data_IF_387371710661
#
_entry.id   IF_387371710661
#
_cell.length_a   1.000
_cell.length_b   1.000
_cell.length_c   1.000
_cell.angle_alpha   90.00
_cell.angle_beta   90.00
_cell.angle_gamma   90.00
#
_symmetry.space_group_name_H-M   'P 1'
#
loop_
_entity.id
_entity.type
_entity.pdbx_description
1 polymer ?
#
# COMPACT_ATOMS: atom_id res chain seq x y z
N UNK A 1 -14.18 -31.42 -13.73
CA UNK A 1 -12.95 -30.93 -14.16
C UNK A 1 -12.01 -30.75 -12.91
N UNK A 2 -10.88 -31.36 -13.44
CA UNK A 2 -9.78 -31.50 -12.41
C UNK A 2 -9.13 -30.15 -12.72
N UNK A 3 -9.14 -29.35 -11.15
CA UNK A 3 -8.94 -27.97 -11.88
C UNK A 3 -7.84 -27.16 -12.26
N UNK A 4 -6.28 -28.23 -13.29
CA UNK A 4 -5.35 -27.92 -13.85
C UNK A 4 -5.70 -27.60 -14.79
N UNK A 5 -5.80 -26.42 -15.56
CA UNK A 5 -5.96 -25.79 -17.03
C UNK A 5 -4.47 -25.34 -17.11
N UNK A 6 -3.66 -26.47 -17.87
CA UNK A 6 -2.34 -25.76 -18.15
C UNK A 6 -2.51 -25.25 -19.47
N UNK A 7 -3.74 -24.54 -19.89
CA UNK A 7 -3.99 -23.88 -21.52
C UNK A 7 -5.40 -23.40 -21.39
N UNK A 8 -5.81 -22.69 -22.13
CA UNK A 8 -6.89 -22.27 -22.35
C UNK A 8 -7.60 -23.31 -23.85
N UNK A 9 -8.27 -23.95 -24.18
CA UNK A 9 -8.21 -24.41 -25.55
C UNK A 9 -8.79 -23.42 -26.52
N UNK A 10 -8.67 -23.74 -27.98
CA UNK A 10 -8.51 -23.22 -28.84
C UNK A 10 -10.06 -22.80 -29.09
N UNK A 11 -11.32 -23.43 -29.47
CA UNK A 11 -12.41 -22.72 -29.49
C UNK A 11 -12.84 -21.86 -28.61
N UNK A 12 -12.68 -22.36 -27.08
CA UNK A 12 -12.69 -21.95 -25.97
C UNK A 12 -12.74 -20.07 -25.70
N UNK A 13 -10.92 -20.44 -26.01
CA UNK A 13 -10.48 -19.25 -25.99
C UNK A 13 -10.86 -18.02 -26.81
N UNK A 14 -11.36 -18.62 -28.33
CA UNK A 14 -11.00 -17.63 -29.25
C UNK A 14 -12.70 -17.12 -29.05
N UNK A 15 -13.76 -17.33 -28.12
CA UNK A 15 -14.92 -17.45 -27.84
C UNK A 15 -14.94 -16.12 -26.61
N UNK A 16 -13.87 -16.21 -25.72
CA UNK A 16 -14.25 -15.71 -25.02
C UNK A 16 -13.00 -14.44 -25.28
N UNK A 17 -12.02 -14.46 -26.14
CA UNK A 17 -11.58 -12.99 -26.41
C UNK A 17 -12.27 -12.35 -27.57
N UNK A 18 -13.12 -13.11 -28.17
CA UNK A 18 -14.63 -11.96 -29.65
C UNK A 18 -15.12 -11.35 -28.42
N UNK A 19 -15.70 -11.87 -27.42
CA UNK A 19 -16.38 -11.52 -26.52
C UNK A 19 -15.95 -9.85 -26.27
N UNK A 20 -15.06 -10.40 -25.48
CA UNK A 20 -13.76 -8.97 -24.82
C UNK A 20 -13.87 -8.06 -26.24
N UNK A 21 -13.29 -8.42 -27.02
CA UNK A 21 -12.44 -7.83 -28.39
C UNK A 21 -13.83 -6.95 -28.59
N UNK A 22 -14.93 -7.67 -28.57
CA UNK A 22 -16.50 -7.20 -29.13
C UNK A 22 -16.72 -5.99 -27.67
N UNK A 23 -16.49 -5.74 -26.62
CA UNK A 23 -16.35 -5.46 -25.21
C UNK A 23 -15.53 -4.39 -25.66
N UNK A 24 -14.25 -4.11 -25.94
CA UNK A 24 -13.35 -3.43 -25.78
C UNK A 24 -13.91 -2.30 -27.23
N UNK A 25 -14.17 -2.72 -28.29
CA UNK A 25 -14.75 -2.03 -29.67
C UNK A 25 -16.06 -1.38 -29.14
N UNK A 26 -16.78 -1.71 -28.54
CA UNK A 26 -18.16 -1.34 -27.91
C UNK A 26 -17.88 -0.33 -27.06
N UNK A 27 -16.77 -0.06 -26.10
CA UNK A 27 -16.28 0.90 -25.38
C UNK A 27 -15.68 2.17 -25.65
N UNK A 28 -14.92 1.85 -27.34
CA UNK A 28 -13.82 2.58 -27.48
C UNK A 28 -12.56 2.18 -26.52
N UNK A 29 -12.67 1.60 -26.02
CA UNK A 29 -11.11 1.37 -25.22
C UNK A 29 -10.02 1.24 -25.87
N UNK A 30 -8.66 2.17 -25.14
CA UNK A 30 -7.61 2.25 -25.73
C UNK A 30 -6.49 1.86 -25.25
N UNK A 31 -5.18 1.41 -25.91
CA UNK A 31 -3.71 1.06 -24.88
C UNK A 31 -3.40 2.11 -23.52
N UNK A 32 -3.71 3.45 -23.81
CA UNK A 32 -3.57 4.28 -22.88
C UNK A 32 -4.83 4.45 -21.63
N UNK A 33 -6.30 3.80 -22.03
CA UNK A 33 -6.70 3.33 -20.86
C UNK A 33 -6.20 2.45 -19.47
N UNK A 34 -5.54 1.96 -20.06
CA UNK A 34 -3.91 0.81 -19.07
C UNK A 34 -3.57 1.61 -18.12
N UNK A 35 -3.24 3.76 -18.09
CA UNK A 35 -2.49 3.63 -17.30
C UNK A 35 -3.26 4.52 -16.26
N UNK A 36 -4.80 4.45 -16.52
CA UNK A 36 -5.92 5.14 -15.67
C UNK A 36 -5.78 4.02 -14.17
N UNK A 37 -5.23 5.02 -13.33
CA UNK A 37 -5.37 3.97 -11.67
C UNK A 37 -6.64 3.61 -11.52
N UNK A 38 -6.92 3.35 -9.99
CA UNK A 38 -8.03 3.30 -9.38
C UNK A 38 -8.41 4.88 -8.98
N UNK A 39 -7.61 5.26 -8.32
CA UNK A 39 -8.17 6.87 -8.13
C UNK A 39 -8.77 7.32 -8.65
N UNK A 40 -7.82 7.76 -10.40
CA UNK A 40 -8.69 8.13 -11.73
C UNK A 40 -10.15 7.81 -11.78
N UNK A 41 -10.02 6.17 -11.71
CA UNK A 41 -11.71 5.95 -12.27
C UNK A 41 -12.84 6.02 -10.83
N UNK A 42 -12.26 5.69 -9.98
CA UNK A 42 -13.27 6.54 -8.52
C UNK A 42 -13.48 7.52 -8.90
N UNK A 43 -12.67 8.94 -8.87
CA UNK A 43 -13.13 9.90 -9.54
C UNK A 43 -14.08 10.47 -10.17
N UNK A 44 -14.02 9.45 -11.29
CA UNK A 44 -14.46 10.46 -12.62
C UNK A 44 -16.29 9.34 -12.22
N UNK A 45 -16.24 8.69 -11.32
CA UNK A 45 -17.30 7.91 -11.08
C UNK A 45 -18.24 8.49 -10.14
N UNK A 46 -17.46 8.94 -8.87
CA UNK A 46 -18.59 9.99 -8.20
C UNK A 46 -18.83 11.39 -8.79
N UNK A 47 -17.81 11.81 -9.72
CA UNK A 47 -18.30 13.12 -10.01
C UNK A 47 -19.25 12.83 -11.50
N UNK A 48 -19.91 11.83 -11.34
CA UNK A 48 -21.03 11.65 -12.63
C UNK A 48 -20.61 11.29 -13.85
N UNK A 49 -19.19 11.46 -14.17
CA UNK A 49 -18.83 11.76 -16.01
C UNK A 49 -18.73 9.30 -16.45
N UNK A 50 -18.70 9.31 -15.67
CA UNK A 50 -19.30 7.91 -15.52
C UNK A 50 -19.65 7.09 -15.08
N UNK A 51 -21.07 6.22 -15.64
CA UNK A 51 -22.04 5.56 -14.88
C UNK A 51 -21.88 4.32 -14.74
N UNK A 52 -21.05 3.89 -14.76
CA UNK A 52 -20.52 2.31 -14.42
C UNK A 52 -18.79 2.13 -14.27
N UNK A 53 -18.86 1.38 -13.59
CA UNK A 53 -17.13 0.76 -12.93
C UNK A 53 -17.19 -0.77 -12.81
N UNK A 54 -16.71 -1.17 -12.47
CA UNK A 54 -15.78 -2.60 -12.23
C UNK A 54 -14.89 -2.44 -11.32
N UNK A 55 -14.64 -2.82 -9.63
CA UNK A 55 -13.82 -2.40 -9.03
C UNK A 55 -14.52 -3.26 -7.64
N UNK A 56 -13.56 -3.55 -7.08
CA UNK A 56 -13.69 -4.32 -5.73
C UNK A 56 -13.78 -3.04 -4.65
N UNK A 57 -14.67 -3.11 -4.03
CA UNK A 57 -14.33 -1.62 -3.71
C UNK A 57 -15.10 -1.78 -1.88
N UNK A 58 -14.70 -0.84 -0.92
CA UNK A 58 -15.67 -0.76 0.22
C UNK A 58 -16.56 0.66 -0.58
N UNK A 59 -18.10 0.28 -0.11
CA UNK A 59 -18.99 0.76 -0.29
C UNK A 59 -19.36 1.93 0.08
N UNK A 60 -19.07 1.98 1.81
CA UNK A 60 -18.79 3.32 2.82
C UNK A 60 -17.93 4.34 2.20
N UNK A 61 -16.90 4.07 1.00
CA UNK A 61 -16.26 5.22 0.67
C UNK A 61 -16.58 6.15 -0.08
N UNK A 62 -18.09 5.18 -0.83
CA UNK A 62 -18.70 5.93 -1.94
C UNK A 62 -19.55 6.70 -1.17
N UNK A 63 -20.38 5.94 -0.25
CA UNK A 63 -21.73 6.85 0.61
C UNK A 63 -20.88 8.09 1.24
N UNK A 64 -19.75 7.90 1.72
CA UNK A 64 -18.91 9.16 2.38
C UNK A 64 -19.15 10.83 1.14
N UNK A 65 -18.54 9.97 -0.11
CA UNK A 65 -18.61 10.98 -0.76
C UNK A 65 -20.09 11.33 -1.49
N UNK A 66 -21.24 10.99 -0.98
CA UNK A 66 -22.67 11.45 -1.05
C UNK A 66 -23.21 10.45 -1.87
N UNK A 67 -22.39 9.37 -2.70
CA UNK A 67 -23.19 8.35 -3.50
C UNK A 67 -24.28 7.37 -3.27
N UNK A 68 -25.26 7.93 -2.24
CA UNK A 68 -26.31 7.00 -1.73
C UNK A 68 -27.05 6.28 -2.59
N UNK A 69 -27.39 5.97 -3.87
CA UNK A 69 -27.99 5.44 -4.49
C UNK A 69 -27.08 4.79 -5.96
N UNK A 70 -26.49 3.77 -5.09
CA UNK A 70 -25.19 2.99 -5.76
C UNK A 70 -26.49 1.22 -5.94
N UNK A 71 -26.19 0.95 -6.39
CA UNK A 71 -26.23 -0.60 -7.35
C UNK A 71 -25.15 -1.40 -7.46
N UNK A 72 -25.29 -2.84 -7.39
CA UNK A 72 -24.30 -3.81 -7.37
C UNK A 72 -25.38 -4.43 -8.55
N UNK A 73 -24.37 -4.70 -9.98
CA UNK A 73 -24.85 -5.35 -10.59
C UNK A 73 -24.39 -6.66 -10.85
N UNK A 74 -25.05 -8.01 -11.31
CA UNK A 74 -24.29 -9.13 -11.69
C UNK A 74 -23.26 -9.22 -12.96
N UNK A 75 -22.60 -10.04 -12.53
CA UNK A 75 -21.90 -10.42 -14.35
C UNK A 75 -22.99 -10.61 -15.31
N UNK A 76 -23.02 -10.15 -16.59
CA UNK A 76 -24.42 -10.45 -17.08
C UNK A 76 -23.75 -11.73 -18.16
N UNK A 77 -24.84 -12.73 -18.07
CA UNK A 77 -24.89 -13.81 -19.03
C UNK A 77 -25.43 -13.52 -20.40
N UNK A 78 -25.62 -14.41 -21.02
CA UNK A 78 -26.47 -14.23 -22.65
C UNK A 78 -27.76 -14.50 -22.37
N UNK A 79 -28.10 -14.74 -21.37
CA UNK A 79 -29.60 -14.89 -20.53
C UNK A 79 -29.98 -14.26 -19.29
N UNK A 80 -30.66 -13.82 -18.48
CA UNK A 80 -30.72 -13.72 -17.22
C UNK A 80 -30.74 -15.05 -16.03
N UNK A 81 -30.58 -16.04 -16.61
CA UNK A 81 -30.32 -17.41 -16.41
C UNK A 81 -28.77 -17.87 -15.89
N UNK A 82 -28.21 -16.88 -17.14
CA UNK A 82 -26.82 -16.97 -16.85
C UNK A 82 -25.87 -15.89 -16.45
N UNK A 83 -26.79 -15.17 -15.57
CA UNK A 83 -25.98 -13.70 -14.86
C UNK A 83 -25.78 -14.42 -13.37
N UNK A 84 -24.21 -14.04 -12.75
CA UNK A 84 -23.39 -14.84 -11.75
C UNK A 84 -23.33 -13.63 -10.97
N UNK A 85 -23.40 -13.30 -9.58
CA UNK A 85 -22.70 -13.00 -8.41
C UNK A 85 -21.07 -12.94 -8.55
N UNK A 86 -20.40 -12.38 -8.97
CA UNK A 86 -18.74 -12.29 -8.86
C UNK A 86 -18.10 -11.44 -7.52
N UNK A 87 -17.38 -12.40 -6.87
CA UNK A 87 -17.26 -12.62 -5.52
C UNK A 87 -15.49 -12.28 -5.62
N UNK A 88 -15.01 -11.64 -4.70
CA UNK A 88 -13.29 -11.74 -4.47
C UNK A 88 -13.10 -12.38 -3.00
N UNK A 89 -12.09 -13.15 -2.38
CA UNK A 89 -11.60 -13.13 -1.20
C UNK A 89 -11.37 -12.03 -0.70
N UNK A 90 -11.91 -11.08 0.48
CA UNK A 90 -11.39 -10.03 0.54
C UNK A 90 -10.86 -9.89 1.97
N UNK A 91 -11.10 -11.05 2.65
CA UNK A 91 -10.70 -11.17 3.85
C UNK A 91 -10.13 -12.88 3.75
N UNK A 92 -9.00 -13.03 4.60
CA UNK A 92 -8.05 -13.98 4.93
C UNK A 92 -6.97 -14.08 5.91
N UNK A 93 -7.14 -15.15 6.61
CA UNK A 93 -6.39 -15.28 7.87
C UNK A 93 -5.15 -16.52 7.59
N UNK A 94 -3.98 -16.15 7.60
CA UNK A 94 -3.28 -16.98 7.42
C UNK A 94 -2.08 -17.11 8.81
N UNK A 95 -2.11 -18.24 9.24
CA UNK A 95 -0.97 -18.84 10.49
C UNK A 95 0.39 -19.23 10.32
N UNK A 96 1.18 -18.75 10.77
CA UNK A 96 2.40 -19.35 10.26
C UNK A 96 2.64 -20.87 10.83
N UNK A 97 3.29 -21.25 9.75
CA UNK A 97 3.47 -22.66 10.09
C UNK A 97 4.18 -23.54 11.20
N UNK A 98 5.54 -22.42 11.85
CA UNK A 98 6.09 -22.19 13.04
C UNK A 98 5.21 -22.81 14.18
N UNK A 99 3.49 -22.32 14.12
CA UNK A 99 2.99 -22.74 15.38
C UNK A 99 2.48 -23.93 15.58
N UNK A 100 2.30 -25.46 14.38
CA UNK A 100 2.26 -26.16 14.39
C UNK A 100 3.32 -26.86 15.24
N UNK A 101 2.67 -27.66 15.93
CA UNK A 101 3.08 -28.32 17.34
C UNK A 101 3.78 -27.24 18.39
N UNK A 102 3.55 -26.15 18.49
CA UNK A 102 3.61 -25.12 19.66
C UNK A 102 2.90 -25.27 20.73
N UNK A 103 2.22 -26.40 21.19
CA UNK A 103 1.14 -26.47 22.25
C UNK A 103 0.11 -25.31 22.61
N UNK A 104 0.20 -24.62 23.56
CA UNK A 104 -0.11 -23.74 24.25
C UNK A 104 -0.88 -22.46 23.16
N UNK A 105 0.79 -22.09 22.48
CA UNK A 105 0.94 -21.52 21.52
C UNK A 105 -0.43 -21.60 20.14
N UNK A 106 0.04 -22.38 19.90
CA UNK A 106 -1.17 -23.34 18.79
C UNK A 106 -2.66 -23.35 19.04
N UNK A 107 -3.28 -23.08 20.38
CA UNK A 107 -4.21 -23.25 21.03
C UNK A 107 -4.83 -21.72 20.90
N UNK A 108 -3.73 -21.22 21.51
CA UNK A 108 -4.16 -19.52 21.45
C UNK A 108 -4.22 -19.14 20.23
N UNK A 109 -3.65 -19.31 19.33
CA UNK A 109 -3.55 -18.65 17.66
C UNK A 109 -4.91 -19.20 17.47
N UNK A 110 -5.18 -20.47 17.48
CA UNK A 110 -6.44 -21.11 16.44
C UNK A 110 -7.58 -20.15 17.38
N UNK A 111 -7.78 -19.82 18.60
CA UNK A 111 -8.95 -19.63 19.11
C UNK A 111 -9.09 -18.33 18.71
N UNK A 112 -7.63 -17.34 18.62
CA UNK A 112 -8.18 -15.85 17.79
C UNK A 112 -8.28 -15.85 16.55
N UNK A 113 -8.58 -16.83 15.60
CA UNK A 113 -8.37 -17.03 14.74
C UNK A 113 -10.26 -17.44 14.33
N UNK A 114 -10.33 -18.21 15.55
CA UNK A 114 -12.07 -19.00 15.38
C UNK A 114 -12.74 -17.87 15.73
N UNK A 115 -12.59 -16.42 17.05
CA UNK A 115 -13.04 -15.22 17.03
C UNK A 115 -13.13 -14.71 16.02
N UNK A 116 -11.83 -14.70 15.12
CA UNK A 116 -12.07 -13.54 14.05
C UNK A 116 -12.92 -13.97 12.79
N UNK A 117 -13.56 -15.34 12.78
CA UNK A 117 -14.78 -15.28 11.81
C UNK A 117 -15.80 -15.91 12.48
N UNK A 118 -15.89 -15.31 13.92
CA UNK A 118 -16.99 -15.35 14.53
C UNK A 118 -18.15 -13.89 14.07
N UNK A 119 -19.32 -14.10 14.12
CA UNK A 119 -20.68 -13.34 13.73
C UNK A 119 -20.27 -11.87 14.20
N UNK A 120 -20.14 -11.59 15.69
CA UNK A 120 -19.60 -10.76 15.87
C UNK A 120 -18.26 -9.84 15.17
N UNK A 121 -17.21 -10.48 14.81
CA UNK A 121 -16.49 -9.53 14.12
C UNK A 121 -16.84 -9.48 12.44
N UNK A 122 -17.34 -10.38 12.23
CA UNK A 122 -18.10 -10.42 10.65
C UNK A 122 -19.12 -9.16 10.49
N UNK A 123 -20.12 -9.27 11.03
CA UNK A 123 -20.87 -7.95 10.81
C UNK A 123 -20.58 -6.79 11.69
N UNK A 124 -19.56 -6.95 12.29
CA UNK A 124 -19.06 -5.16 12.17
C UNK A 124 -17.88 -4.69 11.23
N UNK A 125 -17.53 -5.86 10.91
CA UNK A 125 -16.61 -5.87 9.11
C UNK A 125 -17.63 -5.14 8.11
N UNK A 126 -19.04 -6.42 7.82
CA UNK A 126 -20.44 -5.75 7.12
C UNK A 126 -20.48 -4.76 7.21
N UNK A 127 -21.19 -3.95 8.71
CA UNK A 127 -21.62 -2.22 8.93
C UNK A 127 -20.17 -1.83 8.12
N UNK A 128 -18.56 -2.24 8.38
CA UNK A 128 -17.36 -0.74 7.83
C UNK A 128 -17.56 -0.75 6.55
N UNK A 129 -17.64 -2.06 5.72
CA UNK A 129 -17.37 -2.34 4.42
C UNK A 129 -18.95 -2.31 3.66
N UNK A 130 -19.92 -2.25 3.95
CA UNK A 130 -21.15 -2.64 3.78
C UNK A 130 -20.73 -3.28 2.33
N UNK A 131 -20.12 -4.17 1.76
CA UNK A 131 -20.28 -4.95 0.68
C UNK A 131 -19.17 -6.46 0.98
N UNK A 132 -19.32 -7.21 2.46
CA UNK A 132 -19.20 -8.24 2.44
C UNK A 132 -20.56 -9.72 2.65
N UNK A 133 -19.98 -10.31 1.56
CA UNK A 133 -20.40 -11.70 1.89
C UNK A 133 -20.00 -12.76 2.68
N UNK A 134 -20.36 -13.32 4.01
CA UNK A 134 -19.41 -14.52 4.62
C UNK A 134 -19.81 -15.63 3.83
N UNK A 135 -18.97 -16.83 3.68
CA UNK A 135 -18.55 -17.93 3.83
C UNK A 135 -18.86 -19.10 4.39
N UNK A 136 -18.29 -18.72 5.58
CA UNK A 136 -18.37 -19.69 7.04
C UNK A 136 -20.00 -20.18 6.87
N UNK A 137 -19.80 -21.67 7.58
CA UNK A 137 -21.06 -22.31 7.75
C UNK A 137 -21.61 -21.86 9.46
N UNK A 138 -22.40 -21.45 9.65
CA UNK A 138 -23.19 -21.02 10.79
C UNK A 138 -22.48 -19.52 11.30
N UNK A 139 -22.48 -18.71 10.65
CA UNK A 139 -21.66 -17.52 11.07
C UNK A 139 -22.96 -16.32 10.16
N UNK A 140 -23.65 -15.69 11.03
CA UNK A 140 -25.15 -14.80 10.52
C UNK A 140 -24.39 -13.32 10.32
N UNK A 141 -24.63 -12.99 9.41
CA UNK A 141 -23.89 -11.83 9.05
C UNK A 141 -25.69 -11.04 8.20
N UNK A 142 -25.79 -10.03 8.28
CA UNK A 142 -27.03 -9.60 8.05
C UNK A 142 -26.84 -8.98 6.82
N UNK A 143 -27.33 -9.04 5.61
CA UNK A 143 -27.26 -8.94 4.34
C UNK A 143 -27.66 -7.30 4.10
N UNK A 144 -26.76 -6.31 3.61
CA UNK A 144 -26.18 -5.28 3.46
C UNK A 144 -26.99 -4.38 2.27
N UNK A 145 -27.76 -3.39 2.76
CA UNK A 145 -29.08 -3.29 1.47
C UNK A 145 -28.31 -3.29 -0.07
N UNK A 146 -26.84 -2.89 -0.07
CA UNK A 146 -26.30 -3.10 -1.56
C UNK A 146 -26.44 -4.32 -2.40
N UNK A 147 -26.68 -5.51 -1.38
CA UNK A 147 -26.87 -6.71 -2.19
C UNK A 147 -28.46 -6.96 -2.40
N UNK A 148 -29.40 -5.92 -2.40
CA UNK A 148 -30.67 -6.22 -2.62
C UNK A 148 -31.03 -6.71 -3.86
N UNK A 149 -30.33 -6.42 -5.13
CA UNK A 149 -30.55 -6.69 -6.24
C UNK A 149 -29.86 -8.24 -7.05
N UNK A 150 -28.49 -8.87 -5.80
CA UNK A 150 -27.73 -10.12 -5.67
C UNK A 150 -28.24 -11.00 -5.02
N UNK A 151 -29.02 -10.30 -3.86
CA UNK A 151 -29.60 -11.73 -3.18
C UNK A 151 -30.33 -13.06 -3.92
N UNK A 152 -30.74 -13.47 -4.73
CA UNK A 152 -30.94 -14.67 -5.52
C UNK A 152 -29.85 -15.50 -6.21
N UNK A 153 -28.67 -14.17 -6.29
CA UNK A 153 -27.33 -15.45 -7.04
C UNK A 153 -26.80 -15.82 -5.72
N UNK A 154 -26.41 -14.80 -4.46
CA UNK A 154 -26.38 -15.39 -2.83
C UNK A 154 -26.87 -16.66 -2.75
N UNK A 155 -28.05 -16.73 -2.30
CA UNK A 155 -29.36 -17.73 -1.82
C UNK A 155 -29.36 -18.72 -2.38
N UNK A 156 -29.11 -18.81 -4.14
CA UNK A 156 -28.67 -20.16 -5.07
C UNK A 156 -27.60 -20.81 -5.70
N UNK A 157 -26.79 -19.97 -4.24
CA UNK A 157 -24.76 -20.08 -4.35
C UNK A 157 -24.89 -19.80 -6.03
N UNK A 158 -25.01 -19.38 -6.93
CA UNK A 158 -25.28 -18.83 -8.23
C UNK A 158 -23.87 -17.60 -8.39
N UNK A 159 -23.07 -18.16 -8.03
CA UNK A 159 -21.58 -16.99 -7.84
C UNK A 159 -20.15 -17.69 -7.97
N UNK A 160 -19.48 -17.05 -8.62
CA UNK A 160 -17.93 -16.77 -9.10
C UNK A 160 -16.96 -16.74 -8.01
N UNK A 161 -16.23 -17.27 -7.82
CA UNK A 161 -15.26 -16.50 -7.10
C UNK A 161 -13.68 -16.82 -7.43
N UNK A 162 -12.75 -15.53 -7.96
CA UNK A 162 -11.27 -15.62 -9.09
C UNK A 162 -10.58 -16.17 -7.50
N UNK A 163 -9.42 -17.12 -7.36
CA UNK A 163 -8.42 -17.68 -6.85
C UNK A 163 -7.31 -16.52 -7.61
N UNK A 164 -6.58 -15.71 -7.29
CA UNK A 164 -5.47 -15.00 -7.55
C UNK A 164 -4.45 -16.14 -7.79
N UNK A 165 -4.11 -16.08 -9.35
CA UNK A 165 -3.21 -17.09 -9.94
C UNK A 165 -2.65 -16.15 -10.46
N UNK A 166 -0.45 -16.02 -10.66
CA UNK A 166 0.04 -15.00 -11.03
C UNK A 166 -0.03 -15.37 -12.66
N UNK A 167 -0.33 -16.62 -12.91
CA UNK A 167 0.17 -17.11 -14.11
C UNK A 167 -1.01 -16.99 -15.08
N UNK A 168 -2.35 -17.03 -14.55
CA UNK A 168 -3.39 -16.46 -15.20
C UNK A 168 -3.61 -14.82 -15.40
N UNK A 169 -3.08 -14.38 -14.06
CA UNK A 169 -3.11 -12.43 -14.37
C UNK A 169 -2.71 -12.35 -15.63
N UNK A 170 -0.90 -12.34 -15.57
CA UNK A 170 0.06 -12.33 -16.11
C UNK A 170 -0.12 -12.84 -17.72
N UNK A 171 -0.97 -13.50 -18.02
CA UNK A 171 -1.19 -14.01 -19.37
C UNK A 171 -2.42 -13.56 -19.92
N UNK A 172 -3.26 -13.37 -18.90
CA UNK A 172 -4.29 -12.26 -19.43
C UNK A 172 -4.11 -10.95 -19.53
N UNK A 173 -3.37 -10.39 -18.62
CA UNK A 173 -2.71 -8.74 -18.99
C UNK A 173 -2.06 -9.00 -20.46
N UNK A 174 -1.39 -9.93 -20.70
CA UNK A 174 -0.09 -9.90 -22.10
C UNK A 174 -1.29 -9.99 -23.13
N UNK A 175 -2.32 -10.74 -23.11
CA UNK A 175 -3.33 -10.73 -24.49
C UNK A 175 -4.07 -9.45 -24.66
N UNK A 176 -4.91 -9.14 -23.36
CA UNK A 176 -5.26 -7.97 -23.47
C UNK A 176 -4.75 -6.49 -23.83
N UNK A 177 -3.63 -6.17 -23.09
CA UNK A 177 -3.11 -5.38 -23.66
C UNK A 177 -2.53 -5.27 -25.58
N UNK A 178 -2.56 -6.30 -26.10
CA UNK A 178 -1.78 -6.66 -27.45
C UNK A 178 -3.23 -6.47 -27.75
N UNK A 179 -4.18 -6.79 -27.70
CA UNK A 179 -5.90 -6.50 -27.99
C UNK A 179 -6.39 -4.76 -28.57
N UNK A 180 -5.65 -3.97 -27.06
CA UNK A 180 -6.12 -2.90 -26.69
C UNK A 180 -5.22 -2.13 -27.87
N UNK A 181 -4.03 -2.66 -28.14
CA UNK A 181 -2.69 -2.27 -28.84
C UNK A 181 -3.74 -2.64 -30.37
N UNK A 182 -4.33 -3.32 -31.19
CA UNK A 182 -4.85 -3.38 -32.17
C UNK A 182 -3.61 -4.55 -32.48
N UNK A 183 -2.56 -5.05 -32.02
CA UNK A 183 -1.62 -6.22 -32.28
C UNK A 183 -2.35 -7.55 -32.98
N UNK A 184 -3.04 -7.82 -32.08
CA UNK A 184 -3.79 -9.11 -31.95
C UNK A 184 -5.23 -9.42 -32.05
N UNK A 185 -5.71 -10.15 -32.90
CA UNK A 185 -7.02 -10.26 -33.00
C UNK A 185 -7.55 -11.47 -31.71
N UNK A 186 -8.68 -12.22 -31.80
CA UNK A 186 -9.28 -13.18 -30.65
C UNK A 186 -8.45 -14.09 -30.78
N UNK A 187 -8.22 -14.72 -32.36
CA UNK A 187 -7.04 -16.14 -32.28
C UNK A 187 -5.83 -15.74 -31.94
N UNK A 188 -5.60 -15.10 -31.79
CA UNK A 188 -3.84 -15.03 -31.87
C UNK A 188 -3.85 -14.32 -30.43
N UNK A 189 -5.16 -13.62 -29.65
CA UNK A 189 -5.04 -13.57 -28.03
C UNK A 189 -4.73 -15.01 -27.40
N UNK A 190 -5.54 -15.97 -27.99
CA UNK A 190 -5.46 -17.35 -27.07
C UNK A 190 -4.04 -17.52 -27.22
N UNK A 191 -3.34 -17.72 -28.17
CA UNK A 191 -1.90 -17.96 -28.92
C UNK A 191 -0.63 -17.42 -27.60
N UNK A 192 -1.34 -15.82 -27.43
CA UNK A 192 -0.35 -14.72 -26.32
C UNK A 192 -0.78 -15.63 -25.10
N UNK A 193 -2.09 -15.73 -25.00
CA UNK A 193 -2.53 -16.20 -23.12
C UNK A 193 -1.74 -17.53 -22.74
N UNK A 194 -1.86 -18.59 -23.85
CA UNK A 194 -1.49 -19.94 -23.71
C UNK A 194 0.01 -19.84 -23.62
N UNK A 195 0.47 -18.97 -24.12
CA UNK A 195 2.40 -19.09 -24.23
C UNK A 195 2.64 -18.10 -22.89
N UNK A 196 1.66 -17.29 -22.16
CA UNK A 196 2.82 -16.60 -20.95
C UNK A 196 1.84 -17.31 -19.82
N UNK A 197 1.09 -18.13 -20.24
CA UNK A 197 0.39 -18.89 -19.12
C UNK A 197 1.54 -19.96 -18.44
N UNK A 198 1.83 -20.35 -19.14
CA UNK A 198 3.40 -21.38 -18.79
C UNK A 198 4.02 -20.91 -18.71
N UNK A 199 4.73 -19.51 -18.97
CA UNK A 199 5.84 -19.14 -18.79
C UNK A 199 6.95 -18.89 -17.77
N UNK A 200 7.28 -19.64 -17.71
CA UNK A 200 8.58 -19.76 -15.97
C UNK A 200 8.93 -18.17 -16.13
N UNK A 201 8.24 -17.80 -14.68
CA UNK A 201 9.16 -16.34 -14.77
C UNK A 201 10.42 -16.29 -14.58
N UNK A 202 11.46 -16.09 -15.34
CA UNK A 202 12.81 -16.07 -15.22
C UNK A 202 13.02 -15.12 -13.69
N UNK A 203 13.99 -16.10 -13.19
CA UNK A 203 14.61 -15.60 -12.58
C UNK A 203 15.08 -13.94 -12.60
N UNK A 204 14.52 -12.78 -11.97
CA UNK A 204 15.43 -11.40 -12.13
C UNK A 204 16.76 -11.78 -11.21
N UNK A 205 17.58 -10.29 -12.47
CA UNK A 205 18.57 -10.71 -11.46
C UNK A 205 19.15 -10.43 -10.48
N UNK A 206 20.09 -10.96 -9.48
CA UNK A 206 20.49 -10.57 -8.29
C UNK A 206 20.90 -9.05 -8.44
N UNK A 207 20.95 -7.84 -7.63
CA UNK A 207 20.90 -6.86 -7.76
C UNK A 207 22.22 -6.75 -6.53
N UNK A 208 21.90 -7.11 -5.32
CA UNK A 208 22.68 -7.77 -4.20
C UNK A 208 22.65 -8.57 -3.27
N UNK A 209 23.49 -8.78 -2.39
CA UNK A 209 23.31 -10.14 -1.62
C UNK A 209 23.85 -9.52 -0.04
N UNK A 210 22.77 -9.52 0.89
CA UNK A 210 22.98 -9.29 2.20
C UNK A 210 23.37 -9.97 3.06
N UNK A 211 24.24 -10.16 3.85
CA UNK A 211 25.27 -10.99 4.58
C UNK A 211 24.81 -11.28 5.72
N UNK A 212 23.67 -10.61 6.19
CA UNK A 212 23.30 -10.63 7.69
C UNK A 212 21.42 -9.98 7.54
N UNK A 213 20.73 -10.35 8.78
CA UNK A 213 19.24 -10.26 8.70
C UNK A 213 19.26 -9.04 9.78
N UNK A 214 18.50 -8.16 9.39
CA UNK A 214 18.16 -6.67 10.35
C UNK A 214 16.90 -6.85 11.02
N UNK A 215 16.66 -6.70 12.26
CA UNK A 215 15.05 -6.67 13.18
C UNK A 215 14.44 -5.62 13.45
N UNK A 216 13.06 -5.86 12.78
CA UNK A 216 12.28 -4.67 12.18
C UNK A 216 11.61 -4.31 13.95
N UNK A 217 11.40 -5.42 15.17
CA UNK A 217 11.01 -5.60 16.45
C UNK A 217 11.96 -3.87 17.21
N UNK A 218 10.81 -3.22 17.09
CA UNK A 218 11.13 -1.70 18.39
C UNK A 218 11.35 -2.09 19.76
N UNK A 219 12.65 -1.24 19.75
CA UNK A 219 13.22 -1.46 21.37
C UNK A 219 13.72 -0.24 21.94
N UNK A 220 14.25 0.23 23.09
CA UNK A 220 14.14 1.77 23.63
C UNK A 220 15.20 2.45 22.76
N UNK A 221 16.01 1.93 21.68
CA UNK A 221 16.95 2.52 21.07
C UNK A 221 15.89 2.62 19.54
N UNK A 222 15.08 2.15 19.19
CA UNK A 222 14.78 2.01 18.26
C UNK A 222 14.41 0.61 17.43
N UNK A 223 14.52 0.80 15.84
CA UNK A 223 14.09 -0.62 15.06
C UNK A 223 15.56 -0.78 13.98
N UNK A 224 15.68 -1.97 14.67
CA UNK A 224 17.07 -2.05 13.20
C UNK A 224 17.08 -1.86 12.00
N UNK A 225 16.26 -2.78 11.59
CA UNK A 225 15.83 -2.56 10.29
C UNK A 225 15.18 -1.66 10.18
N UNK A 226 15.07 -0.39 10.47
CA UNK A 226 14.28 1.26 10.19
C UNK A 226 15.49 1.58 10.27
N UNK A 227 16.32 1.73 11.44
CA UNK A 227 17.73 2.48 11.02
C UNK A 227 18.30 2.07 9.84
N UNK A 228 18.52 1.09 9.79
CA UNK A 228 19.87 0.99 8.13
C UNK A 228 18.95 1.76 7.32
N UNK A 229 17.74 1.48 6.51
CA UNK A 229 17.30 1.84 5.83
C UNK A 229 17.22 3.56 5.25
N UNK A 230 16.80 3.88 6.71
CA UNK A 230 16.78 5.62 7.01
C UNK A 230 18.09 5.91 6.59
N UNK A 231 19.43 5.30 7.19
CA UNK A 231 20.55 5.68 7.38
C UNK A 231 20.94 5.62 5.66
N UNK A 232 20.67 4.00 5.33
CA UNK A 232 21.16 3.79 3.72
C UNK A 232 20.48 5.05 2.69
N UNK A 233 19.19 5.74 3.27
CA UNK A 233 18.37 6.91 2.63
C UNK A 233 19.30 8.18 3.06
N UNK A 234 19.60 8.08 3.79
CA UNK A 234 20.29 10.04 3.77
C UNK A 234 21.77 9.79 3.30
N UNK A 235 22.22 8.47 2.78
CA UNK A 235 23.54 8.75 2.16
C UNK A 235 23.26 8.72 0.67
N UNK A 236 22.05 7.98 0.26
CA UNK A 236 21.29 8.38 -1.07
C UNK A 236 21.23 10.00 -1.59
N UNK A 237 20.15 10.21 -0.33
CA UNK A 237 20.14 12.05 -0.74
C UNK A 237 20.86 12.74 -0.34
N UNK A 238 21.93 12.57 0.24
CA UNK A 238 23.24 13.21 0.33
C UNK A 238 23.00 14.30 1.48
N UNK A 239 22.70 14.35 2.45
CA UNK A 239 21.86 15.25 3.25
C UNK A 239 22.30 15.01 4.85
N UNK A 240 22.13 16.09 5.45
CA UNK A 240 22.87 16.58 6.90
C UNK A 240 22.20 15.26 7.75
N UNK A 241 20.52 15.76 7.91
CA UNK A 241 19.78 14.62 8.56
C UNK A 241 18.00 14.33 8.23
N UNK A 242 18.18 13.08 8.11
CA UNK A 242 17.29 12.54 7.12
C UNK A 242 15.94 12.06 8.49
N UNK A 243 14.51 12.63 8.21
CA UNK A 243 13.40 11.37 8.93
C UNK A 243 12.38 10.91 8.26
N UNK A 244 11.96 9.66 8.58
CA UNK A 244 10.99 9.08 8.29
C UNK A 244 9.65 8.54 8.49
N UNK A 245 8.87 8.16 7.82
CA UNK A 245 7.44 7.49 8.54
C UNK A 245 7.26 5.87 8.73
N UNK A 246 6.85 5.81 10.07
CA UNK A 246 7.05 4.58 10.35
C UNK A 246 6.41 3.53 9.29
N UNK A 247 5.43 4.10 8.46
CA UNK A 247 4.97 3.41 7.45
C UNK A 247 5.66 3.14 6.47
N UNK A 248 6.85 3.18 6.08
CA UNK A 248 8.40 3.22 5.15
C UNK A 248 8.79 1.69 5.25
N UNK A 249 7.98 1.33 6.91
CA UNK A 249 8.96 0.49 7.27
C UNK A 249 8.64 -0.89 7.16
N UNK A 250 8.81 -1.78 6.41
CA UNK A 250 8.69 -2.91 5.82
C UNK A 250 8.69 -4.45 6.30
N UNK A 251 9.05 -4.16 7.66
CA UNK A 251 9.27 -5.53 8.20
C UNK A 251 10.30 -5.90 8.38
N UNK A 252 11.27 -6.98 8.74
CA UNK A 252 12.51 -7.54 8.68
C UNK A 252 12.97 -7.25 7.08
N UNK A 253 14.51 -7.02 7.64
CA UNK A 253 15.59 -7.05 6.43
C UNK A 253 16.17 -8.78 6.11
N UNK A 254 15.85 -9.45 5.53
CA UNK A 254 16.13 -11.06 5.58
C UNK A 254 17.91 -10.82 5.22
N UNK A 255 18.03 -11.97 5.50
CA UNK A 255 19.98 -12.01 4.54
C UNK A 255 19.42 -12.61 3.22
N UNK A 256 20.00 -12.73 2.11
CA UNK A 256 20.18 -13.08 0.83
C UNK A 256 20.16 -12.07 -0.25
N UNK A 257 19.89 -12.74 -1.43
CA UNK A 257 20.25 -12.50 -2.28
C UNK A 257 19.05 -11.60 -2.85
N UNK A 258 19.11 -10.24 -3.31
CA UNK A 258 18.00 -9.18 -3.91
C UNK A 258 17.82 -9.26 -5.10
N UNK A 259 16.41 -9.07 -5.49
CA UNK A 259 16.23 -9.09 -7.01
C UNK A 259 15.74 -7.10 -7.07
N UNK A 260 15.97 -6.39 -8.01
CA UNK A 260 15.21 -4.93 -7.94
C UNK A 260 14.06 -4.86 -7.66
N UNK A 261 13.03 -5.43 -7.65
CA UNK A 261 11.61 -5.86 -7.11
C UNK A 261 11.28 -6.04 -5.72
N UNK A 262 12.46 -6.66 -4.76
CA UNK A 262 12.77 -6.96 -3.45
C UNK A 262 13.45 -5.68 -3.17
N UNK A 263 14.26 -5.37 -3.63
CA UNK A 263 14.65 -4.18 -2.92
C UNK A 263 13.94 -2.72 -3.05
N UNK A 264 12.63 -2.85 -4.28
CA UNK A 264 12.21 -1.91 -3.59
C UNK A 264 11.26 -1.97 -2.96
N UNK A 265 10.70 -3.45 -2.75
CA UNK A 265 10.27 -3.02 -1.57
C UNK A 265 10.61 -3.20 -0.17
N UNK A 266 11.55 -3.22 -0.09
CA UNK A 266 12.09 -2.54 1.41
C UNK A 266 11.74 -1.13 1.61
N UNK A 267 11.62 -0.46 0.41
CA UNK A 267 11.35 1.51 0.61
C UNK A 267 9.79 1.19 0.87
N UNK A 268 9.36 0.12 1.04
CA UNK A 268 7.69 0.43 0.91
C UNK A 268 7.08 0.35 -0.79
N UNK A 269 5.62 0.03 -1.14
CA UNK A 269 5.62 -0.11 -2.65
C UNK A 269 5.55 0.63 -3.46
N UNK A 270 6.51 1.74 -3.26
CA UNK A 270 6.59 2.59 -4.96
C UNK A 270 5.92 4.02 -4.87
N UNK A 271 5.87 4.51 -3.74
CA UNK A 271 5.11 5.49 -3.34
C UNK A 271 5.76 7.10 -2.61
N UNK A 272 7.26 6.61 -2.21
CA UNK A 272 8.14 7.19 -1.82
C UNK A 272 8.08 8.28 -2.08
N UNK A 273 8.24 9.35 -1.46
CA UNK A 273 8.25 11.15 -1.79
C UNK A 273 9.73 11.75 -0.71
N UNK A 274 10.46 12.16 -1.35
CA UNK A 274 11.54 12.92 -0.57
C UNK A 274 11.19 14.50 -0.90
N UNK A 275 11.11 15.49 0.42
CA UNK A 275 11.27 16.75 0.53
C UNK A 275 12.76 17.15 1.11
N UNK A 276 13.36 17.67 0.46
CA UNK A 276 14.67 18.59 0.61
C UNK A 276 14.57 19.91 0.93
N UNK A 277 15.02 20.21 2.06
CA UNK A 277 15.28 21.97 2.97
C UNK A 277 16.65 21.84 3.38
N UNK A 278 17.10 23.10 3.09
CA UNK A 278 18.54 23.41 4.11
C UNK A 278 17.27 24.50 5.06
N UNK A 279 17.44 23.70 6.24
CA UNK A 279 16.56 24.62 7.14
C UNK A 279 17.96 24.55 8.94
N UNK A 280 16.99 25.61 9.24
CA UNK A 280 17.53 25.70 10.83
C UNK A 280 17.80 24.68 11.54
N UNK A 281 18.19 24.85 12.74
CA UNK A 281 18.10 23.70 13.60
C UNK A 281 16.28 23.70 14.60
N UNK A 282 15.54 25.30 14.31
CA UNK A 282 14.92 25.37 15.15
C UNK A 282 13.89 24.58 14.50
N UNK A 283 13.57 25.00 13.16
CA UNK A 283 12.83 24.15 12.30
C UNK A 283 12.93 22.91 12.16
N UNK A 284 13.76 22.52 12.40
CA UNK A 284 14.29 20.85 12.09
C UNK A 284 13.09 20.18 14.08
N UNK A 285 13.71 20.75 14.46
CA UNK A 285 13.08 20.78 15.90
C UNK A 285 11.70 20.61 15.91
N UNK A 286 11.18 21.65 15.08
CA UNK A 286 9.80 22.01 15.49
C UNK A 286 8.66 20.83 14.63
N UNK A 287 9.48 20.47 13.07
CA UNK A 287 9.18 19.28 12.46
C UNK A 287 8.80 18.18 13.18
N UNK A 288 9.37 17.47 13.97
CA UNK A 288 9.96 16.40 14.69
C UNK A 288 8.98 16.45 15.76
N UNK A 289 8.98 17.84 16.35
CA UNK A 289 8.27 17.88 17.70
C UNK A 289 6.82 17.23 17.07
N UNK A 290 6.30 17.96 16.08
CA UNK A 290 5.03 18.00 15.47
C UNK A 290 4.86 16.18 15.33
N UNK A 291 5.71 15.54 14.52
CA UNK A 291 5.71 14.26 13.89
C UNK A 291 5.70 13.32 15.36
N UNK A 292 6.74 13.79 16.82
CA UNK A 292 6.43 12.64 17.61
C UNK A 292 5.22 12.96 18.49
N UNK A 293 4.62 14.38 18.68
CA UNK A 293 3.55 14.85 19.87
C UNK A 293 2.54 14.81 19.22
N UNK A 294 2.39 14.62 18.26
CA UNK A 294 0.99 14.42 17.12
C UNK A 294 0.33 15.91 16.92
N UNK A 295 -0.55 16.17 16.50
CA UNK A 295 -0.85 17.25 15.43
C UNK A 295 -2.42 17.63 16.67
N UNK A 296 -2.87 16.63 17.95
CA UNK A 296 -3.84 17.39 18.44
C UNK A 296 -5.36 17.00 18.07
N UNK A 297 -5.14 15.36 17.35
CA UNK A 297 -6.36 14.93 16.68
C UNK A 297 -6.97 13.79 17.44
N UNK A 298 -8.43 13.24 17.85
CA UNK A 298 -8.41 12.28 18.33
C UNK A 298 -7.90 10.94 17.88
N UNK A 299 -7.46 11.06 17.06
CA UNK A 299 -7.38 9.66 16.41
C UNK A 299 -5.49 9.74 16.34
N UNK A 300 -5.07 10.68 16.82
CA UNK A 300 -3.34 10.50 16.61
C UNK A 300 -2.54 9.13 17.14
N UNK A 301 -2.49 8.37 16.13
CA UNK A 301 -2.06 7.03 16.53
C UNK A 301 -0.70 7.01 16.75
N UNK A 302 0.04 7.74 17.41
CA UNK A 302 1.85 7.98 17.89
C UNK A 302 1.86 7.10 19.24
N UNK A 303 2.48 5.72 18.96
CA UNK A 303 3.12 4.52 19.92
C UNK A 303 4.07 4.43 19.98
N UNK A 304 4.93 3.89 20.72
CA UNK A 304 6.12 3.25 20.36
C UNK A 304 6.71 2.79 18.45
N UNK A 305 5.62 2.09 18.98
CA UNK A 305 5.59 0.86 17.27
C UNK A 305 5.24 2.13 16.06
N UNK A 306 4.97 3.02 16.38
CA UNK A 306 4.89 3.61 15.42
C UNK A 306 5.60 5.53 15.33
N UNK A 307 6.07 5.32 16.00
CA UNK A 307 7.31 6.30 15.45
C UNK A 307 8.45 6.36 14.40
N UNK A 308 8.39 7.56 13.99
CA UNK A 308 9.08 8.01 12.91
C UNK A 308 10.93 7.23 13.07
N UNK A 309 11.89 6.57 12.27
CA UNK A 309 12.91 6.96 12.64
C UNK A 309 13.79 8.06 11.87
N UNK A 310 14.72 8.05 12.51
CA UNK A 310 15.62 9.27 12.30
C UNK A 310 17.08 9.09 11.96
N UNK A 311 17.84 9.50 10.94
CA UNK A 311 19.48 9.63 10.29
C UNK A 311 19.77 10.76 10.75
N UNK A 312 21.63 10.74 11.06
CA UNK A 312 22.13 12.15 11.14
C UNK A 312 21.71 12.69 12.86
N UNK A 313 20.32 12.58 13.24
CA UNK A 313 20.26 12.67 14.92
C UNK A 313 19.24 11.33 15.56
N UNK A 314 19.21 11.98 16.99
CA UNK A 314 19.00 11.33 17.71
C UNK A 314 17.98 11.73 18.41
N UNK A 315 16.53 11.19 18.60
CA UNK A 315 15.18 12.13 19.14
C UNK A 315 15.20 11.34 20.53
N UNK A 316 15.26 12.34 21.30
CA UNK A 316 15.18 11.80 22.82
C UNK A 316 13.96 12.47 23.48
N UNK A 317 12.46 11.26 23.78
CA UNK A 317 11.68 11.10 23.78
C UNK A 317 11.01 10.63 25.03
N UNK A 318 9.98 11.27 25.83
CA UNK A 318 9.10 10.69 26.94
C UNK A 318 8.44 10.75 26.46
N UNK A 319 7.01 9.38 27.60
CA UNK A 319 5.43 9.12 27.28
C UNK A 319 5.40 9.35 29.03
N UNK A 320 4.70 10.36 28.96
CA UNK A 320 3.45 10.56 30.10
C UNK A 320 2.68 9.45 30.61
N UNK A 321 2.30 9.48 31.88
CA UNK A 321 1.03 8.97 32.53
C UNK A 321 0.15 8.74 31.71
N UNK A 322 -0.64 9.72 30.80
CA UNK A 322 -1.21 9.67 29.88
C UNK A 322 -1.32 8.69 28.50
N UNK A 323 -0.07 8.27 28.26
CA UNK A 323 0.37 7.94 27.06
C UNK A 323 0.58 8.45 26.37
N UNK A 324 0.93 10.07 26.12
CA UNK A 324 1.27 10.80 25.46
C UNK A 324 2.67 10.96 24.84
N UNK A 325 2.89 11.35 23.68
CA UNK A 325 4.30 11.29 23.61
C UNK A 325 5.27 12.52 23.80
N UNK A 326 6.48 13.36 24.06
CA UNK A 326 6.82 14.64 24.40
C UNK A 326 8.08 14.19 23.47
N UNK A 327 8.60 15.32 22.54
CA UNK A 327 9.83 15.43 22.23
C UNK A 327 10.96 16.28 23.34
N UNK A 328 11.82 16.13 23.77
CA UNK A 328 12.42 16.61 24.65
C UNK A 328 13.69 17.43 23.85
N UNK A 329 14.14 17.02 23.07
CA UNK A 329 15.19 17.49 22.33
C UNK A 329 15.77 16.71 20.99
N UNK A 330 16.41 16.92 20.45
CA UNK A 330 17.30 16.16 18.95
C UNK A 330 18.44 16.46 19.16
N UNK A 331 19.39 14.99 18.99
CA UNK A 331 20.81 15.40 19.06
C UNK A 331 21.49 14.98 18.18
N UNK A 332 22.93 15.68 17.60
CA UNK A 332 23.68 15.25 16.69
C UNK A 332 25.00 15.25 17.81
N UNK A 333 25.36 13.78 17.34
CA UNK A 333 27.07 13.55 18.11
C UNK A 333 26.78 13.30 19.60
N UNK A 334 25.60 13.38 19.93
CA UNK A 334 25.64 13.59 21.47
C UNK A 334 24.65 15.29 21.91
N UNK A 335 24.90 16.15 21.21
CA UNK A 335 24.95 17.11 21.66
C UNK A 335 23.49 17.87 20.90
N UNK A 336 22.83 18.83 22.04
CA UNK A 336 21.57 19.47 21.42
C UNK A 336 21.96 19.78 19.99
N UNK A 337 20.92 20.30 18.71
CA UNK A 337 21.20 20.49 17.73
C UNK A 337 20.85 22.05 18.30
N UNK A 338 22.22 23.04 17.25
CA UNK A 338 21.79 24.38 17.35
C UNK A 338 20.77 25.06 17.04
N UNK A 339 20.40 26.15 17.00
CA UNK A 339 18.31 26.37 16.76
C UNK A 339 19.14 27.67 15.59
N UNK A 340 19.96 28.15 15.15
CA UNK A 340 20.82 29.00 14.05
C UNK A 340 21.30 28.18 13.16
N UNK A 341 22.17 27.18 13.51
CA UNK A 341 22.78 25.99 12.71
C UNK A 341 21.80 25.48 11.38
N UNK A 342 22.43 26.17 10.14
CA UNK A 342 21.44 25.04 8.90
C UNK A 342 22.35 23.90 8.75
N UNK A 343 21.27 23.19 8.47
CA UNK A 343 21.34 21.95 8.12
C UNK A 343 20.27 21.40 6.78
N UNK A 344 21.49 20.35 6.17
CA UNK A 344 20.71 19.39 5.21
C UNK A 344 19.42 18.89 5.72
N UNK A 345 18.32 19.33 5.54
CA UNK A 345 16.84 18.08 5.77
C UNK A 345 16.41 17.51 4.74
N UNK A 346 16.61 16.29 5.10
CA UNK A 346 15.45 15.34 4.42
C UNK A 346 13.77 15.05 4.89
N UNK A 347 12.86 15.63 4.72
CA UNK A 347 11.88 14.53 5.25
C UNK A 347 11.17 13.63 4.05
N UNK A 348 10.89 12.49 4.69
CA UNK A 348 10.81 11.17 3.75
C UNK A 348 9.18 11.08 4.02
N UNK A 349 8.06 10.58 3.63
CA UNK A 349 6.98 11.07 2.99
C UNK A 349 6.72 9.71 2.25
N UNK A 350 4.87 8.77 2.80
CA UNK A 350 4.59 7.66 2.24
C UNK A 350 3.01 8.43 1.43
N UNK A 351 3.13 7.88 0.15
CA UNK A 351 1.56 8.29 -0.76
C UNK A 351 0.41 7.63 0.51
N UNK A 352 -0.69 9.44 0.84
CA UNK A 352 -1.99 8.82 1.26
C UNK A 352 -1.15 9.16 2.63
N UNK A 353 -0.40 9.27 3.16
CA UNK A 353 0.22 9.59 5.08
C UNK A 353 0.97 10.71 4.93
N UNK A 354 0.90 11.94 4.61
CA UNK A 354 1.29 13.26 4.99
C UNK A 354 1.24 13.49 6.17
N UNK A 355 2.10 13.05 7.15
CA UNK A 355 2.65 13.67 8.75
C UNK A 355 3.59 14.60 8.29
N UNK A 356 3.81 15.64 7.48
CA UNK A 356 4.33 16.42 7.10
C UNK A 356 3.24 17.55 6.57
N UNK A 357 2.42 17.67 6.28
CA UNK A 357 0.79 17.83 5.98
C UNK A 357 0.14 18.20 7.14
N UNK A 358 0.12 17.28 8.53
CA UNK A 358 -0.37 17.15 9.69
C UNK A 358 0.32 18.15 10.31
N UNK A 359 1.44 18.12 10.44
CA UNK A 359 2.55 19.01 11.06
C UNK A 359 2.55 20.59 10.62
N UNK A 360 2.17 20.84 9.73
CA UNK A 360 2.11 22.18 8.89
C UNK A 360 0.80 22.76 9.35
N UNK A 361 -0.28 22.07 9.23
CA UNK A 361 -1.45 22.72 8.84
C UNK A 361 -2.32 22.81 10.41
N UNK A 362 -2.31 22.41 11.60
CA UNK A 362 -2.41 22.50 12.83
C UNK A 362 -1.67 23.18 13.96
N UNK A 363 -0.69 23.21 14.13
CA UNK A 363 -0.24 24.01 15.71
C UNK A 363 0.77 25.43 14.97
N UNK A 364 1.52 25.28 13.50
CA UNK A 364 2.42 26.58 13.28
C UNK A 364 1.21 27.98 12.78
N UNK A 365 0.26 27.83 13.18
CA UNK A 365 -0.82 28.91 12.85
C UNK A 365 -0.64 30.03 14.12
N UNK A 366 0.19 30.07 15.10
CA UNK A 366 0.88 31.10 15.69
C UNK A 366 2.12 31.60 15.25
N UNK A 367 2.28 30.92 14.26
CA UNK A 367 3.17 31.70 13.24
C UNK A 367 3.44 32.00 11.92
N UNK A 368 2.57 31.74 11.55
CA UNK A 368 1.91 32.25 9.93
C UNK A 368 2.32 30.94 9.36
N UNK A 369 1.84 29.98 9.64
CA UNK A 369 2.24 28.61 8.62
C UNK A 369 1.36 28.82 7.28
N UNK A 370 1.95 27.81 6.13
CA UNK A 370 1.32 28.31 4.93
C UNK A 370 0.90 26.61 4.57
N UNK A 371 -0.48 26.69 4.03
CA UNK A 371 -1.61 25.39 3.95
C UNK A 371 -0.59 25.09 2.96
N UNK A 372 -0.09 23.52 2.77
CA UNK A 372 0.11 22.76 2.14
C UNK A 372 -1.51 21.68 1.58
N UNK A 373 -2.13 23.00 1.12
CA UNK A 373 -3.33 22.12 0.28
C UNK A 373 -3.16 22.09 -1.32
N UNK A 374 -2.78 20.55 -1.26
CA UNK A 374 -2.53 20.15 -2.92
C UNK A 374 -2.50 18.48 -2.51
N UNK A 375 -3.49 18.24 -3.71
CA UNK A 375 -4.09 16.90 -3.58
C UNK A 375 -2.56 16.16 -4.32
N UNK A 376 -2.76 14.37 -3.62
CA UNK A 376 -1.49 14.14 -4.25
C UNK A 376 -1.03 14.25 -5.76
N UNK A 377 -1.76 14.12 -6.21
CA UNK A 377 -1.90 14.45 -7.88
C UNK A 377 -1.26 15.53 -8.11
N UNK A 378 -0.93 16.48 -7.33
CA UNK A 378 -0.83 18.31 -7.48
C UNK A 378 0.41 18.50 -7.21
N UNK A 379 1.44 17.43 -6.85
CA UNK A 379 2.95 17.42 -5.92
C UNK A 379 3.56 16.76 -7.01
N UNK A 380 4.85 17.64 -7.80
CA UNK A 380 5.83 17.59 -8.87
C UNK A 380 6.91 17.49 -8.36
N UNK A 381 7.88 16.41 -8.91
CA UNK A 381 9.36 16.39 -9.29
C UNK A 381 9.41 18.07 -9.39
N UNK A 382 10.74 18.46 -8.32
CA UNK A 382 11.59 19.69 -8.20
C UNK A 382 10.34 21.32 -7.73
N UNK A 383 9.39 21.01 -7.68
CA UNK A 383 8.19 22.05 -6.94
C UNK A 383 8.57 22.23 -5.61
N UNK A 384 8.67 23.76 -5.08
CA UNK A 384 8.77 24.32 -3.96
C UNK A 384 7.43 24.00 -2.94
N UNK A 385 7.36 23.49 -1.88
CA UNK A 385 6.47 23.63 -0.57
C UNK A 385 7.01 23.70 0.71
N UNK A 386 6.62 25.20 1.20
CA UNK A 386 7.18 25.89 2.32
C UNK A 386 8.67 25.81 1.86
N UNK A 387 9.09 26.22 1.55
CA UNK A 387 11.10 25.63 1.14
C UNK A 387 11.26 24.63 0.91
N UNK A 388 10.74 23.74 0.68
CA UNK A 388 10.88 21.97 0.72
C UNK A 388 10.74 21.69 -1.07
N UNK A 389 11.96 21.29 -1.41
CA UNK A 389 12.43 20.76 -2.48
C UNK A 389 11.19 19.04 -2.90
N UNK A 390 10.30 18.89 -3.66
CA UNK A 390 9.72 17.46 -3.54
C UNK A 390 10.15 16.94 -4.58
N UNK A 391 10.79 15.55 -4.38
CA UNK A 391 11.79 14.43 -5.24
C UNK A 391 10.58 13.30 -5.20
N UNK A 392 9.87 13.10 -6.42
CA UNK A 392 8.67 12.08 -6.94
C UNK A 392 8.96 11.50 -7.28
N UNK A 393 9.53 11.38 -8.25
CA UNK A 393 10.13 10.10 -9.67
C UNK A 393 11.62 9.90 -9.20
N UNK A 394 12.07 8.53 -10.04
CA UNK A 394 12.92 8.43 -9.57
C UNK A 394 14.12 7.85 -8.09
N UNK A 395 13.12 7.73 -6.95
CA UNK A 395 13.17 7.87 -5.76
C UNK A 395 13.82 5.99 -6.05
N UNK A 396 12.86 5.33 -6.46
CA UNK A 396 13.04 3.69 -5.80
C UNK A 396 14.24 3.38 -7.20
N UNK A 397 14.09 4.08 -8.15
CA UNK A 397 15.43 3.63 -9.17
C UNK A 397 16.95 4.06 -8.26
N UNK A 398 16.94 5.38 -7.71
CA UNK A 398 18.13 5.60 -6.99
C UNK A 398 18.58 4.66 -5.88
N UNK A 399 17.71 4.50 -5.29
CA UNK A 399 17.87 3.12 -4.33
C UNK A 399 17.95 1.88 -5.24
N UNK A 400 17.41 1.36 -6.26
CA UNK A 400 18.03 0.34 -6.63
C UNK A 400 19.34 0.15 -7.19
N UNK A 401 19.56 1.45 -7.74
CA UNK A 401 21.02 2.14 -8.54
C UNK A 401 22.15 1.99 -7.27
N UNK A 402 21.98 2.94 -6.14
CA UNK A 402 22.92 2.33 -5.59
C UNK A 402 23.41 1.04 -4.52
N UNK A 403 22.55 0.16 -4.44
CA UNK A 403 22.99 -1.21 -4.72
C UNK A 403 23.74 -2.31 -6.05
N UNK A 404 23.11 -1.67 -6.88
CA UNK A 404 23.60 -2.00 -8.16
C UNK A 404 25.30 -1.35 -8.54
N UNK A 405 25.46 -0.64 -7.81
CA UNK A 405 26.93 0.22 -8.00
C UNK A 405 27.46 -0.44 -6.92
N UNK A 406 27.29 -1.31 -6.04
CA UNK A 406 27.96 -1.81 -4.98
C UNK A 406 27.67 -1.15 -3.69
N UNK A 407 26.60 -0.18 -3.42
CA UNK A 407 26.27 0.57 -2.11
C UNK A 407 25.50 -0.88 -1.24
N UNK A 408 26.12 -0.45 -0.19
CA UNK A 408 25.88 -1.29 1.06
C UNK A 408 24.51 -0.91 2.29
N UNK A 409 23.98 -1.72 2.80
CA UNK A 409 23.62 -1.49 3.74
C UNK A 409 24.25 -0.68 4.99
N UNK A 410 23.77 0.59 5.47
CA UNK A 410 24.36 1.34 6.32
C UNK A 410 24.29 0.74 7.75
N UNK A 411 25.05 1.13 8.59
CA UNK A 411 25.32 0.35 10.20
C UNK A 411 23.82 0.70 10.53
N UNK A 412 23.08 0.46 11.20
CA UNK A 412 22.44 0.39 12.46
C UNK A 412 22.90 1.39 13.81
N UNK A 413 22.17 2.57 14.09
CA UNK A 413 22.20 3.51 14.88
C UNK A 413 20.98 3.50 15.42
N UNK A 414 21.40 3.90 17.03
CA UNK A 414 20.16 3.97 17.86
C UNK A 414 19.72 5.92 17.63
N UNK A 415 18.32 5.69 17.35
CA UNK A 415 17.84 7.02 17.14
C UNK A 415 16.91 7.35 18.10
N UNK A 416 16.44 6.53 18.88
CA UNK A 416 15.55 6.79 20.41
C UNK A 416 16.47 6.85 21.43
N UNK A 417 16.21 7.86 22.53
CA UNK A 417 16.28 8.19 23.32
C UNK A 417 15.39 8.28 24.51
N UNK A 418 15.12 7.36 25.35
CA UNK A 418 14.01 7.22 26.18
C UNK A 418 14.06 8.38 26.62
N UNK A 419 13.59 8.99 27.82
CA UNK A 419 13.53 10.36 28.87
C UNK A 419 12.48 9.50 30.24
#
# INVERSE_FOLDING_TARGET
>A
MDGNIDYIPDELGAKLFSRLGQVLKDTDAQADDTKRGYSSIFQDFVSGKIAMIRQSTNIAEYQDEGMNNLILLPYFGETDNDNWYFSTPGYSIAMNGKLKGAGKKEELALDIVRYMFGSDVMNAMADRIQSVVVYNKNVNVDVQDIFSNLIPYIESNHMYTYIRNDSVCRASCAAVQKMLAGDVDATRAVEVFNNNYNAVKEKSPVITTFDREYQWRISDTGSEAFSVRVNTLREICNVDMLIAPAAMNAGDIYKGSYTAAQLQALLMGGGVKFYTKDATGAEIKDVVRCLVEGCGRDDDPISWDTLLASSGFTMKISRDDKGDMHLKDILTDGKSVEDEKIYSFCYVDVSGHTLLERAYNYDMSKHGGVHMYKAEADIREGEKYDGYIAHTTNVAQQWIQYFADGGRLAAPEAYIQKS
#
